data_IF_525468960313
#
_entry.id   IF_525468960313
#
_cell.length_a   1.000
_cell.length_b   1.000
_cell.length_c   1.000
_cell.angle_alpha   90.00
_cell.angle_beta   90.00
_cell.angle_gamma   90.00
#
_symmetry.space_group_name_H-M   'P 1'
#
loop_
_entity.id
_entity.type
_entity.pdbx_description
1 polymer ?
#
# COMPACT_ATOMS: atom_id res chain seq x y z
N UNK A 1 -9.03 6.96 1.80
CA UNK A 1 -9.24 6.09 0.55
C UNK A 1 -7.79 5.22 -0.23
N UNK A 2 -6.60 5.58 -0.32
CA UNK A 2 -5.39 5.14 -0.86
C UNK A 2 -4.68 4.24 0.13
N UNK A 3 -4.73 4.81 1.41
CA UNK A 3 -4.37 3.10 2.01
C UNK A 3 -5.08 2.72 3.05
N UNK A 4 -6.43 2.09 2.51
CA UNK A 4 -6.82 1.37 2.85
C UNK A 4 -6.84 0.48 2.99
N UNK A 5 -5.83 -0.55 2.11
CA UNK A 5 -5.02 -1.56 2.15
C UNK A 5 -3.40 -1.03 1.95
N UNK A 6 -2.67 -1.75 2.77
CA UNK A 6 -1.10 -1.78 2.84
C UNK A 6 -0.56 -2.54 1.49
N UNK A 7 0.90 -1.74 0.97
CA UNK A 7 0.78 -2.04 -0.41
C UNK A 7 2.18 -3.46 -0.11
N UNK A 8 1.63 -4.14 1.04
CA UNK A 8 2.40 -5.33 1.43
C UNK A 8 1.20 -6.19 2.21
N UNK A 9 0.45 -5.76 1.47
CA UNK A 9 -0.73 -6.67 1.76
C UNK A 9 -1.23 -8.04 1.42
N UNK A 10 -1.01 -8.37 0.42
CA UNK A 10 -0.27 -9.80 -0.12
C UNK A 10 0.37 -11.16 0.27
N UNK A 11 1.47 -10.64 1.37
CA UNK A 11 2.08 -11.28 2.55
C UNK A 11 1.65 -11.67 3.85
N UNK A 12 0.41 -10.94 3.82
CA UNK A 12 -0.94 -11.66 5.31
C UNK A 12 -2.24 -10.76 4.43
N UNK A 13 -3.03 -11.78 3.75
CA UNK A 13 -4.52 -11.19 3.60
C UNK A 13 -5.72 -11.02 4.57
N UNK A 14 -4.94 -11.49 5.85
CA UNK A 14 -5.74 -11.58 7.14
C UNK A 14 -5.37 -10.47 8.15
N UNK A 15 -4.40 -10.22 7.88
CA UNK A 15 -4.19 -9.05 9.03
C UNK A 15 -4.26 -7.46 8.12
N UNK A 16 -4.09 -7.51 7.06
CA UNK A 16 -4.41 -6.10 6.14
C UNK A 16 -4.85 -5.09 6.59
N UNK A 17 -5.96 -5.12 7.44
CA UNK A 17 -6.85 -4.21 7.70
C UNK A 17 -6.57 -3.56 8.68
N UNK A 18 -5.61 -4.46 9.88
CA UNK A 18 -4.99 -3.89 10.88
C UNK A 18 -3.56 -2.98 10.77
N UNK A 19 -2.92 -4.14 9.56
CA UNK A 19 -1.61 -2.80 9.22
C UNK A 19 -1.83 -1.51 8.30
N UNK A 20 -3.12 -1.79 7.43
CA UNK A 20 -3.66 -0.13 7.20
C UNK A 20 -3.62 0.64 8.26
N UNK A 21 -4.24 0.22 9.27
CA UNK A 21 -4.46 1.23 10.70
C UNK A 21 -3.69 1.72 11.18
N UNK A 22 -2.86 0.78 11.26
CA UNK A 22 -1.39 0.95 11.79
C UNK A 22 -0.51 2.06 11.02
N UNK A 23 -0.70 1.67 9.74
CA UNK A 23 0.10 2.82 8.82
C UNK A 23 -0.52 4.26 8.87
N UNK A 24 -1.64 4.29 9.22
CA UNK A 24 -3.30 5.32 9.35
C UNK A 24 -2.56 6.07 10.38
N UNK A 25 -2.25 5.28 11.45
CA UNK A 25 -1.86 5.96 12.98
C UNK A 25 -0.93 6.53 12.50
N UNK A 26 0.23 6.15 12.13
CA UNK A 26 1.57 6.36 12.22
C UNK A 26 1.64 7.63 11.41
N UNK A 27 0.63 8.16 10.26
CA UNK A 27 0.95 9.20 9.29
C UNK A 27 -0.41 9.99 10.42
N UNK A 28 -0.73 9.70 11.00
CA UNK A 28 -1.90 10.80 11.84
C UNK A 28 -2.93 10.64 10.92
N UNK A 29 -3.57 10.11 10.41
CA UNK A 29 -4.39 10.26 9.41
C UNK A 29 -5.87 9.22 9.68
N UNK A 30 -7.41 9.72 9.74
CA UNK A 30 -7.88 8.62 9.86
C UNK A 30 -8.34 7.70 8.58
N UNK A 31 -7.96 6.53 8.71
CA UNK A 31 -8.49 5.37 8.26
C UNK A 31 -9.81 5.38 8.00
N UNK A 32 -10.39 5.31 6.50
CA UNK A 32 -11.99 5.34 5.81
C UNK A 32 -12.35 4.48 7.21
N UNK A 33 -13.91 4.39 7.35
CA UNK A 33 -14.62 3.04 7.71
C UNK A 33 -14.82 2.27 6.62
N UNK A 34 -15.35 0.73 6.63
CA UNK A 34 -15.47 -0.39 5.52
C UNK A 34 -16.45 0.65 4.56
N UNK A 35 -17.66 0.90 4.97
CA UNK A 35 -18.45 1.35 4.63
C UNK A 35 -18.58 2.61 3.56
N UNK A 36 -17.35 3.15 3.56
CA UNK A 36 -17.07 4.30 2.57
C UNK A 36 -15.80 3.60 1.64
N UNK A 37 -15.69 2.56 1.91
CA UNK A 37 -14.44 2.38 0.62
C UNK A 37 -14.67 1.21 -0.23
N UNK A 38 -15.79 0.39 0.61
CA UNK A 38 -16.16 -1.09 -0.21
C UNK A 38 -16.68 -1.08 -0.80
N UNK A 39 -17.79 -0.22 -1.67
CA UNK A 39 -18.41 -0.13 -2.95
C UNK A 39 -17.03 0.05 -4.27
N UNK A 40 -16.17 1.14 -3.87
CA UNK A 40 -15.11 1.69 -4.57
C UNK A 40 -14.32 0.48 -4.70
N UNK A 41 -14.09 -0.61 -3.48
CA UNK A 41 -12.98 -1.95 -3.72
C UNK A 41 -13.92 -3.00 -4.34
N UNK A 42 -15.16 -3.02 -4.48
CA UNK A 42 -15.52 -3.92 -4.58
C UNK A 42 -15.60 -3.85 -6.68
N UNK A 43 -15.76 -2.49 -7.00
CA UNK A 43 -15.88 -2.14 -8.28
C UNK A 43 -14.14 -1.69 -8.86
N UNK A 44 -13.32 -1.80 -7.94
CA UNK A 44 -11.79 -2.06 -8.17
C UNK A 44 -11.48 -3.32 -8.84
N UNK A 45 -12.20 -4.30 -8.08
CA UNK A 45 -11.65 -5.68 -7.57
C UNK A 45 -12.18 -6.13 -8.99
N UNK A 46 -12.86 -5.57 -9.36
CA UNK A 46 -14.27 -6.53 -10.75
C UNK A 46 -14.82 -7.93 -10.70
N UNK A 47 -14.63 -8.67 -11.86
CA UNK A 47 -14.81 -9.88 -11.82
C UNK A 47 -14.12 -11.33 -10.95
N UNK A 48 -13.13 -10.41 -10.20
CA UNK A 48 -12.37 -11.67 -9.23
C UNK A 48 -13.07 -11.85 -8.21
N UNK A 49 -13.32 -10.91 -7.63
CA UNK A 49 -14.37 -11.16 -6.41
C UNK A 49 -15.61 -11.86 -7.16
N UNK A 50 -16.44 -12.45 -7.81
CA UNK A 50 -17.52 -12.43 -8.36
C UNK A 50 -17.43 -14.46 -9.00
N UNK A 51 -16.22 -14.24 -9.40
CA UNK A 51 -15.36 -15.75 -9.61
C UNK A 51 -14.90 -16.46 -8.65
N UNK A 52 -14.06 -15.81 -7.64
CA UNK A 52 -13.29 -17.01 -6.87
C UNK A 52 -13.49 -16.33 -5.25
N UNK A 53 -13.77 -17.40 -4.33
CA UNK A 53 -13.91 -17.72 -2.92
C UNK A 53 -12.68 -16.73 -2.09
N UNK A 54 -12.74 -16.13 -1.52
CA UNK A 54 -12.13 -15.00 -0.54
C UNK A 54 -10.98 -16.30 0.70
N UNK A 55 -10.60 -15.45 1.26
CA UNK A 55 -10.34 -16.66 2.64
C UNK A 55 -11.61 -16.61 3.48
N UNK A 56 -11.35 -18.25 3.65
CA UNK A 56 -12.50 -19.09 4.30
C UNK A 56 -11.76 -19.67 5.34
N UNK A 57 -12.26 -19.79 6.90
CA UNK A 57 -11.64 -20.81 7.73
C UNK A 57 -11.65 -22.37 7.36
N UNK A 58 -12.48 -22.33 6.44
CA UNK A 58 -12.89 -23.50 5.88
C UNK A 58 -12.26 -24.16 4.59
N UNK A 59 -11.23 -25.17 4.88
CA UNK A 59 -10.37 -25.31 3.89
C UNK A 59 -11.08 -25.66 2.54
N UNK A 60 -12.28 -26.51 3.00
CA UNK A 60 -13.01 -26.64 1.04
C UNK A 60 -13.45 -25.28 0.64
N UNK A 61 -13.64 -24.48 1.26
CA UNK A 61 -14.23 -23.59 0.57
C UNK A 61 -12.97 -21.79 0.67
N UNK A 62 -12.11 -22.69 1.15
CA UNK A 62 -10.80 -21.24 0.88
C UNK A 62 -10.35 -21.19 -0.25
N UNK A 63 -10.23 -19.76 -0.81
CA UNK A 63 -9.89 -19.24 -1.82
C UNK A 63 -8.55 -18.76 -2.17
N UNK A 64 -7.88 -18.52 -0.53
CA UNK A 64 -6.82 -17.30 -0.59
C UNK A 64 -5.71 -18.12 -1.01
N UNK A 65 -4.60 -17.39 -1.65
CA UNK A 65 -3.40 -18.34 -1.88
C UNK A 65 -2.14 -17.92 -1.02
N UNK A 66 -1.60 -18.69 -0.42
CA UNK A 66 -0.55 -17.96 -0.34
C UNK A 66 0.41 -17.69 -1.30
N UNK A 67 0.87 -16.11 -0.98
CA UNK A 67 1.85 -15.81 -1.76
C UNK A 67 3.20 -16.35 -1.85
N UNK A 68 3.88 -16.25 -0.31
CA UNK A 68 4.89 -16.53 -0.18
C UNK A 68 6.01 -17.42 -0.68
N UNK A 69 4.54 -18.54 -0.48
CA UNK A 69 5.04 -19.89 -1.23
C UNK A 69 4.83 -20.17 -2.45
N UNK A 70 4.49 -19.24 -3.55
CA UNK A 70 4.05 -19.35 -4.77
C UNK A 70 3.73 -17.74 -5.33
N UNK A 71 4.92 -17.05 -5.27
CA UNK A 71 5.12 -15.75 -5.99
C UNK A 71 4.89 -15.52 -7.19
N UNK A 72 4.05 -16.08 -8.09
CA UNK A 72 3.53 -15.96 -9.60
C UNK A 72 2.94 -14.29 -9.54
N UNK A 73 2.81 -14.17 -10.65
CA UNK A 73 2.24 -12.85 -11.40
C UNK A 73 2.17 -13.12 -12.68
N UNK A 74 1.03 -13.21 -13.24
CA UNK A 74 0.32 -13.72 -14.33
C UNK A 74 0.55 -12.35 -15.40
N UNK A 75 0.39 -12.08 -16.69
CA UNK A 75 0.75 -11.49 -17.57
C UNK A 75 -1.12 -11.29 -17.73
N UNK A 76 -1.35 -10.29 -18.09
CA UNK A 76 -2.59 -10.05 -18.08
C UNK A 76 -3.42 -10.38 -19.96
N UNK A 77 -2.67 -10.38 -20.88
CA UNK A 77 -2.61 -10.35 -21.62
C UNK A 77 -2.06 -11.69 -22.04
N UNK A 78 -1.43 -12.12 -21.70
CA UNK A 78 -1.10 -13.74 -22.81
C UNK A 78 -0.45 -14.91 -21.70
N UNK A 79 -0.96 -16.02 -21.68
CA UNK A 79 -0.73 -17.08 -20.58
C UNK A 79 0.60 -17.29 -20.23
N UNK A 80 1.31 -16.44 -19.82
CA UNK A 80 2.63 -16.52 -19.41
C UNK A 80 2.55 -15.94 -17.99
N UNK A 81 3.79 -17.04 -17.34
CA UNK A 81 3.70 -16.36 -15.43
C UNK A 81 5.17 -15.63 -15.59
N UNK A 82 5.47 -15.09 -14.39
CA UNK A 82 6.74 -14.21 -13.60
C UNK A 82 6.65 -15.02 -12.46
N UNK A 83 7.56 -15.58 -12.26
CA UNK A 83 8.53 -15.84 -10.46
C UNK A 83 9.00 -14.60 -9.69
N UNK A 84 8.27 -14.36 -8.98
CA UNK A 84 8.97 -13.08 -8.53
C UNK A 84 10.13 -13.77 -6.89
N UNK A 85 10.76 -12.73 -6.84
CA UNK A 85 12.06 -12.72 -5.78
C UNK A 85 11.06 -12.44 -4.50
N UNK A 86 10.68 -13.16 -3.78
CA UNK A 86 10.34 -12.21 -2.53
C UNK A 86 10.92 -12.78 -1.23
N UNK A 87 11.83 -14.29 -1.35
CA UNK A 87 12.54 -14.19 -0.01
C UNK A 87 11.48 -14.44 0.74
N UNK A 88 12.62 -15.00 2.05
CA UNK A 88 11.51 -15.50 3.31
C UNK A 88 10.85 -13.95 3.77
N UNK A 89 9.79 -13.83 2.94
CA UNK A 89 9.17 -12.51 3.16
C UNK A 89 8.88 -12.70 4.84
N UNK A 90 9.16 -12.00 6.00
CA UNK A 90 8.83 -11.68 7.07
C UNK A 90 7.75 -10.68 7.21
N UNK A 91 6.66 -10.84 7.23
CA UNK A 91 5.45 -9.89 6.86
C UNK A 91 5.42 -8.55 8.22
N UNK A 92 6.58 -8.83 9.60
CA UNK A 92 6.59 -8.02 10.34
C UNK A 92 7.27 -7.31 10.10
N UNK A 93 8.79 -7.84 9.85
CA UNK A 93 9.77 -6.93 9.31
C UNK A 93 9.47 -6.41 7.80
N UNK A 94 8.76 -6.54 7.17
CA UNK A 94 8.12 -5.65 5.84
C UNK A 94 7.53 -4.37 6.37
N UNK A 95 6.74 -4.33 7.66
CA UNK A 95 5.72 -3.73 7.48
C UNK A 95 6.55 -2.64 8.55
N UNK A 96 6.94 -3.20 9.34
CA UNK A 96 8.60 -2.57 10.45
C UNK A 96 9.50 -1.44 9.42
N UNK A 97 9.64 -2.05 8.05
CA UNK A 97 10.82 -1.28 7.36
C UNK A 97 10.22 -0.49 6.36
N UNK A 98 8.49 -1.04 5.87
CA UNK A 98 7.66 0.28 5.44
C UNK A 98 7.74 1.77 6.21
N UNK A 99 7.27 1.66 8.11
CA UNK A 99 6.84 2.38 8.75
C UNK A 99 8.28 3.34 9.34
N UNK A 100 9.77 2.64 8.96
CA UNK A 100 10.83 3.22 8.98
C UNK A 100 10.96 4.27 7.80
N UNK A 101 10.81 4.04 6.59
CA UNK A 101 11.37 4.40 5.28
C UNK A 101 9.83 5.96 5.08
N UNK A 102 8.69 5.41 5.44
CA UNK A 102 7.82 6.57 5.75
C UNK A 102 8.31 7.51 7.02
N UNK A 103 8.63 7.34 8.06
CA UNK A 103 9.24 7.83 9.17
C UNK A 103 10.07 9.04 8.33
N UNK A 104 11.44 8.34 8.01
CA UNK A 104 12.21 8.59 7.47
C UNK A 104 12.12 9.96 6.22
N UNK A 105 11.00 9.43 5.66
CA UNK A 105 11.07 10.63 4.04
C UNK A 105 10.07 11.24 4.01
N UNK A 106 8.95 11.35 5.59
CA UNK A 106 8.15 12.29 6.18
C UNK A 106 8.98 13.08 7.32
N UNK A 107 9.38 12.73 7.60
CA UNK A 107 10.23 13.34 8.78
C UNK A 107 9.50 13.35 10.16
N UNK A 108 8.37 12.20 10.38
CA UNK A 108 7.69 11.75 11.44
C UNK A 108 8.48 11.87 12.92
N UNK A 109 7.99 12.71 13.43
CA UNK A 109 8.09 12.66 15.28
C UNK A 109 9.59 13.75 15.51
N UNK A 110 9.79 14.65 14.32
CA UNK A 110 10.65 15.90 13.94
C UNK A 110 9.64 17.39 14.51
N UNK A 111 10.49 18.50 15.41
CA UNK A 111 9.51 19.33 15.31
C UNK A 111 10.49 20.30 13.82
N UNK A 112 9.90 21.07 13.88
CA UNK A 112 10.23 22.15 12.81
C UNK A 112 11.20 22.80 12.97
N UNK A 113 12.22 22.74 14.04
CA UNK A 113 13.20 23.08 14.29
C UNK A 113 14.28 22.40 14.05
N UNK A 114 14.15 21.26 14.32
CA UNK A 114 15.23 19.90 13.70
C UNK A 114 15.17 19.99 12.39
N UNK A 115 13.75 19.70 11.89
CA UNK A 115 14.00 19.82 10.30
C UNK A 115 14.23 20.62 9.27
N UNK A 116 14.26 22.15 9.88
CA UNK A 116 15.09 23.33 8.98
C UNK A 116 16.24 23.56 9.69
N UNK A 117 17.11 22.74 10.73
CA UNK A 117 18.56 22.47 11.04
C UNK A 117 18.84 21.50 9.95
N UNK A 118 18.52 20.48 9.50
CA UNK A 118 18.84 19.84 7.89
C UNK A 118 19.06 20.59 6.58
N UNK A 119 20.13 20.05 6.23
CA UNK A 119 20.50 20.44 5.30
C UNK A 119 19.38 20.61 3.50
N UNK A 120 18.93 21.68 2.74
CA UNK A 120 17.68 21.83 2.29
C UNK A 120 17.63 20.75 1.56
N UNK A 121 18.51 19.84 0.91
CA UNK A 121 18.30 18.99 -0.11
C UNK A 121 18.29 17.25 0.63
N UNK A 122 18.24 17.50 2.19
CA UNK A 122 17.98 16.50 3.08
C UNK A 122 16.84 16.20 4.02
N UNK A 123 16.22 17.46 3.41
CA UNK A 123 15.05 17.88 4.16
C UNK A 123 14.01 16.90 3.72
N UNK A 124 13.23 16.12 4.61
CA UNK A 124 12.21 14.95 4.65
C UNK A 124 10.89 16.30 4.17
N UNK A 125 10.05 15.60 3.79
CA UNK A 125 8.41 16.06 3.61
C UNK A 125 7.70 17.01 4.22
N UNK A 126 8.16 17.01 5.51
CA UNK A 126 7.05 17.79 6.53
C UNK A 126 8.25 18.74 6.64
N UNK A 127 9.36 19.21 6.10
CA UNK A 127 9.72 20.69 6.57
C UNK A 127 9.54 21.35 5.51
N UNK A 128 8.84 20.97 4.48
CA UNK A 128 8.00 21.36 3.09
C UNK A 128 6.78 21.92 3.54
N UNK A 129 6.02 20.91 4.47
CA UNK A 129 4.65 20.99 4.48
C UNK A 129 4.32 21.16 6.19
N UNK A 130 3.79 22.07 6.18
CA UNK A 130 3.51 22.06 8.06
C UNK A 130 2.46 21.22 8.03
N UNK A 131 1.81 20.26 8.23
CA UNK A 131 0.34 19.62 9.06
C UNK A 131 -0.42 20.54 9.71
N UNK A 132 0.16 21.03 10.52
CA UNK A 132 -0.45 21.55 11.93
C UNK A 132 -0.92 23.17 11.32
N UNK A 133 -0.33 23.55 9.93
CA UNK A 133 -0.76 24.79 9.86
C UNK A 133 -1.22 25.18 8.53
N UNK A 134 -1.01 24.33 7.66
CA UNK A 134 -1.26 23.89 6.29
C UNK A 134 -2.21 22.63 5.99
N UNK A 135 -3.33 21.78 6.64
CA UNK A 135 -2.88 20.38 6.84
C UNK A 135 -3.71 19.45 5.76
N UNK A 136 -4.18 20.90 4.67
CA UNK A 136 -5.11 20.38 2.97
C UNK A 136 -3.29 20.23 2.44
N UNK A 137 -2.68 21.39 2.35
CA UNK A 137 -1.33 20.97 1.23
C UNK A 137 -0.30 19.53 1.41
N UNK A 138 -0.49 19.66 2.87
CA UNK A 138 -0.43 18.23 3.82
C UNK A 138 -0.39 17.16 3.01
N UNK A 139 -2.09 17.33 3.21
CA UNK A 139 -2.34 15.97 2.52
C UNK A 139 -2.04 15.39 1.51
N UNK A 140 -2.34 16.82 0.41
CA UNK A 140 -2.06 16.83 -0.90
C UNK A 140 -0.82 16.29 -1.25
N UNK A 141 0.12 16.83 -0.31
CA UNK A 141 1.65 16.64 -0.61
C UNK A 141 2.26 14.94 -0.07
N UNK A 142 1.20 14.64 0.80
CA UNK A 142 1.38 12.74 1.28
C UNK A 142 0.52 11.95 0.36
N UNK A 143 -0.38 12.68 -0.20
CA UNK A 143 -1.31 11.91 -1.38
C UNK A 143 -0.02 11.65 -2.51
N UNK A 144 0.01 12.76 -2.95
CA UNK A 144 1.42 12.42 -3.99
C UNK A 144 2.48 11.60 -3.67
N UNK A 145 2.92 11.91 -2.27
CA UNK A 145 4.43 10.81 -2.34
C UNK A 145 3.99 9.45 -1.69
N UNK A 146 2.28 8.98 -1.80
CA UNK A 146 2.29 7.59 -1.94
C UNK A 146 2.07 7.24 -2.73
N UNK A 147 1.23 7.81 -3.53
CA UNK A 147 0.79 7.61 -5.29
C UNK A 147 2.45 7.48 -6.18
N UNK A 148 2.68 8.79 -6.34
CA UNK A 148 4.20 9.01 -6.85
C UNK A 148 5.57 8.49 -6.79
N UNK A 149 5.51 8.34 -5.37
CA UNK A 149 7.23 8.23 -4.75
C UNK A 149 7.45 6.80 -4.03
N UNK A 150 6.28 6.62 -3.31
CA UNK A 150 6.51 5.57 -2.54
C UNK A 150 7.12 4.44 -2.99
N UNK A 151 6.42 3.71 -4.18
CA UNK A 151 7.09 2.57 -5.18
C UNK A 151 8.32 2.59 -5.08
N UNK A 152 9.00 3.96 -5.82
CA UNK A 152 10.28 4.10 -6.31
C UNK A 152 10.96 3.79 -5.18
N UNK A 153 11.28 4.71 -3.80
CA UNK A 153 11.34 4.67 -2.43
C UNK A 153 11.80 3.12 -2.28
N UNK A 154 10.38 2.31 -2.36
CA UNK A 154 10.72 0.78 -1.42
C UNK A 154 12.15 0.15 -2.08
N UNK A 155 11.33 0.45 -3.55
CA UNK A 155 12.21 -0.26 -5.05
C UNK A 155 13.87 0.06 -4.84
N UNK A 156 14.40 1.45 -4.68
CA UNK A 156 15.24 1.95 -4.66
C UNK A 156 15.94 1.81 -3.32
N UNK A 157 15.62 1.80 -2.11
CA UNK A 157 15.90 1.66 -0.52
C UNK A 157 16.25 -0.13 -0.70
N UNK A 158 15.23 -0.90 -1.50
CA UNK A 158 15.44 -2.41 -1.33
C UNK A 158 14.99 -2.59 -0.07
N UNK A 159 13.97 -1.91 0.10
CA UNK A 159 12.65 -2.21 1.43
C UNK A 159 12.76 -3.92 1.38
N UNK A 160 13.28 -4.59 2.72
CA UNK A 160 12.69 -5.51 2.80
C UNK A 160 13.54 -6.39 1.73
N UNK A 161 14.33 -6.45 1.62
CA UNK A 161 15.21 -7.19 0.29
C UNK A 161 14.24 -7.80 -1.02
N UNK A 162 13.27 -6.79 -1.17
CA UNK A 162 12.25 -6.60 -2.16
C UNK A 162 12.01 -6.51 -3.89
N UNK A 163 13.22 -5.16 -3.48
CA UNK A 163 13.84 -4.56 -4.80
C UNK A 163 12.93 -4.48 -5.57
N UNK A 164 13.02 -5.04 -7.08
CA UNK A 164 12.17 -4.27 -8.02
C UNK A 164 10.20 -5.23 -7.86
N UNK A 165 10.64 -6.33 -6.87
CA UNK A 165 9.31 -6.72 -6.98
C UNK A 165 8.03 -6.30 -6.23
N UNK A 166 8.52 -5.01 -5.68
CA UNK A 166 7.86 -3.27 -5.24
C UNK A 166 6.98 -3.51 -6.01
N UNK A 167 7.20 -3.30 -7.37
CA UNK A 167 6.37 -2.54 -8.39
C UNK A 167 5.27 -3.40 -9.09
N UNK A 168 5.68 -4.94 -8.81
CA UNK A 168 4.97 -5.69 -9.36
C UNK A 168 3.50 -6.83 -8.31
N UNK A 169 3.83 -6.83 -6.77
CA UNK A 169 3.39 -7.53 -6.17
C UNK A 169 1.95 -7.44 -6.18
N UNK A 170 1.39 -7.96 -6.39
CA UNK A 170 -0.14 -8.74 -7.19
C UNK A 170 -1.24 -7.69 -6.37
N UNK A 171 -2.01 -7.20 -6.35
CA UNK A 171 -3.28 -6.69 -4.92
C UNK A 171 -4.24 -7.84 -4.58
N UNK A 172 -4.33 -9.20 -5.29
CA UNK A 172 -4.99 -10.18 -4.83
C UNK A 172 -3.96 -11.46 -5.36
N UNK A 173 -4.16 -12.37 -5.09
CA UNK A 173 -3.01 -13.60 -5.12
C UNK A 173 -3.40 -14.67 -5.48
N UNK A 174 -4.93 -14.47 -5.69
CA UNK A 174 -5.84 -15.61 -6.52
C UNK A 174 -5.98 -14.90 -7.83
N UNK A 175 -5.74 -13.89 -8.30
CA UNK A 175 -5.77 -13.58 -9.87
C UNK A 175 -4.40 -12.18 -9.69
N UNK A 176 -3.35 -12.52 -9.67
CA UNK A 176 -2.38 -11.71 -9.94
C UNK A 176 -1.76 -11.56 -11.24
N UNK A 177 -2.81 -10.91 -11.61
CA UNK A 177 -2.54 -9.93 -13.00
C UNK A 177 -2.70 -8.52 -13.04
N UNK A 178 -2.54 -7.81 -11.39
CA UNK A 178 -2.67 -6.47 -11.37
C UNK A 178 -1.82 -5.87 -10.54
N UNK A 179 -0.89 -4.93 -10.55
CA UNK A 179 0.26 -4.86 -8.56
C UNK A 179 -0.74 -4.03 -8.08
N UNK A 180 -0.51 -4.11 -6.73
CA UNK A 180 -1.61 -3.59 -5.65
C UNK A 180 -1.65 -1.81 -5.77
N UNK A 181 -0.68 -1.71 -6.52
CA UNK A 181 -1.00 0.00 -6.62
C UNK A 181 -1.55 0.51 -7.43
N UNK A 182 -1.98 0.13 -8.41
CA UNK A 182 -2.99 0.29 -9.59
C UNK A 182 -4.25 -0.23 -8.71
N UNK A 183 -4.50 -1.37 -8.06
CA UNK A 183 -5.82 -1.22 -7.06
C UNK A 183 -6.29 -0.13 -6.19
N UNK A 184 -5.02 0.01 -5.31
CA UNK A 184 -5.12 1.26 -4.31
C UNK A 184 -5.70 2.67 -5.48
N UNK A 185 -4.83 3.05 -6.38
CA UNK A 185 -5.22 4.25 -7.44
C UNK A 185 -6.72 4.39 -7.94
N UNK A 186 -7.24 3.13 -8.55
CA UNK A 186 -8.43 2.77 -8.52
C UNK A 186 -9.61 3.16 -7.78
N UNK A 187 -9.06 2.29 -6.54
CA UNK A 187 -10.04 2.16 -5.25
C UNK A 187 -10.55 3.87 -4.91
N UNK A 188 -8.87 4.25 -4.79
CA UNK A 188 -9.15 5.86 -4.63
C UNK A 188 -9.59 6.62 -5.68
N UNK A 189 -9.95 6.58 -7.01
CA UNK A 189 -10.77 7.38 -7.97
C UNK A 189 -12.07 6.89 -7.73
N UNK A 190 -11.96 5.81 -8.09
CA UNK A 190 -14.23 5.41 -7.76
C UNK A 190 -14.55 6.05 -6.44
N UNK A 191 -13.28 5.74 -5.41
CA UNK A 191 -14.42 6.23 -3.97
C UNK A 191 -14.14 8.11 -4.12
N UNK A 192 -12.90 8.59 -4.32
CA UNK A 192 -13.28 10.23 -4.57
C UNK A 192 -14.50 10.66 -5.41
N UNK A 193 -15.22 9.89 -6.84
CA UNK A 193 -16.02 9.90 -7.41
C UNK A 193 -17.08 9.76 -6.83
N UNK A 194 -17.39 8.71 -6.28
CA UNK A 194 -18.73 8.51 -5.58
C UNK A 194 -18.93 9.44 -3.85
N UNK A 195 -17.77 9.72 -3.79
CA UNK A 195 -18.28 11.20 -2.56
C UNK A 195 -18.36 12.32 -3.27
N UNK A 196 -18.67 13.03 -4.19
CA UNK A 196 -18.76 13.87 -5.39
C UNK A 196 -20.17 13.56 -5.62
N UNK A 197 -20.87 12.55 -5.83
CA UNK A 197 -22.53 12.86 -6.40
C UNK A 197 -23.39 12.48 -4.47
#
# INVERSE_FOLDING_TARGET
MWLHDPVHKIFDIRRHESLAQDLANLLDITAPGKDVYQKADMMASGLTRAALSGYKPDAAQNGAVDFSASPLVTHPLIPKTLNLSVGNADINGIHDALKELLTHDLGLGKTLEELWAMPEDERPLSAFFDRRNTPEEWAQALYFYLFFSLKKRLRQKNTSDLGSSWDLLPADSRMPDHPVWHHLGLTSAIGSALAAD
#
